data_IF_194007555828
#
_entry.id   IF_194007555828
#
_cell.length_a   1.000
_cell.length_b   1.000
_cell.length_c   1.000
_cell.angle_alpha   90.00
_cell.angle_beta   90.00
_cell.angle_gamma   90.00
#
_symmetry.space_group_name_H-M   'P 1'
#
loop_
_entity.id
_entity.type
_entity.pdbx_description
1 polymer ?
#
# COMPACT_ATOMS: atom_id res chain seq x y z
N UNK A 1 -20.91 19.38 -7.86
CA UNK A 1 -20.49 19.35 -6.38
C UNK A 1 -20.35 20.88 -5.81
N UNK A 2 -20.76 21.17 -4.64
CA UNK A 2 -20.78 22.45 -4.25
C UNK A 2 -19.63 22.38 -3.43
N UNK A 3 -18.45 22.96 -3.47
CA UNK A 3 -16.71 22.88 -2.95
C UNK A 3 -16.86 24.27 -1.70
N UNK A 4 -17.78 25.07 -2.12
CA UNK A 4 -17.91 26.11 -0.69
C UNK A 4 -18.31 25.81 0.23
N UNK A 5 -19.63 24.97 0.20
CA UNK A 5 -20.19 24.38 1.48
C UNK A 5 -19.25 23.26 2.10
N UNK A 6 -18.55 22.48 1.22
CA UNK A 6 -17.32 21.37 2.11
C UNK A 6 -16.42 22.23 2.32
N UNK A 7 -16.15 23.68 1.87
CA UNK A 7 -14.73 24.05 3.17
C UNK A 7 -15.75 24.75 4.03
N UNK A 8 -17.06 25.55 3.81
CA UNK A 8 -17.24 26.70 5.30
C UNK A 8 -18.15 25.29 6.12
N UNK A 9 -18.74 24.44 5.51
CA UNK A 9 -19.94 23.41 6.84
C UNK A 9 -18.30 22.18 7.09
N UNK A 10 -18.06 22.05 6.50
CA UNK A 10 -16.89 20.63 6.68
C UNK A 10 -15.71 20.81 6.89
N UNK A 11 -15.21 21.87 6.58
CA UNK A 11 -13.60 22.32 6.85
C UNK A 11 -12.90 21.51 5.62
N UNK A 12 -13.18 21.11 4.82
CA UNK A 12 -12.70 20.79 3.39
C UNK A 12 -11.78 21.41 2.95
N UNK A 13 -10.42 21.26 2.70
CA UNK A 13 -10.02 21.32 1.80
C UNK A 13 -9.41 21.54 0.47
N UNK A 14 -10.33 22.12 0.20
CA UNK A 14 -10.95 21.99 -1.19
C UNK A 14 -9.62 22.16 -2.77
N UNK A 15 -9.15 23.32 -2.26
CA UNK A 15 -8.34 23.07 -3.27
C UNK A 15 -7.03 22.16 -3.75
N UNK A 16 -7.17 21.50 -2.17
CA UNK A 16 -5.93 19.97 -2.50
C UNK A 16 -6.95 19.12 -3.03
N UNK A 17 -7.96 18.99 -2.65
CA UNK A 17 -8.50 18.03 -3.44
C UNK A 17 -9.26 18.35 -4.66
N UNK A 18 -9.07 19.15 -4.92
CA UNK A 18 -9.57 19.63 -6.46
C UNK A 18 -8.37 19.71 -7.20
N UNK A 19 -7.55 19.78 -6.59
CA UNK A 19 -5.93 19.75 -7.73
C UNK A 19 -6.00 18.08 -7.99
N UNK A 20 -5.66 17.47 -6.63
CA UNK A 20 -5.12 16.32 -6.82
C UNK A 20 -6.75 15.02 -7.51
N UNK A 21 -7.73 15.65 -7.33
CA UNK A 21 -9.12 14.81 -7.58
C UNK A 21 -9.90 15.76 -8.80
N UNK A 22 -10.07 16.00 -9.75
CA UNK A 22 -10.96 17.58 -10.42
C UNK A 22 -12.13 16.36 -10.26
N UNK A 23 -13.13 16.89 -10.03
CA UNK A 23 -14.53 16.74 -9.38
C UNK A 23 -15.12 16.20 -11.15
N UNK A 24 -14.58 17.44 -11.75
CA UNK A 24 -15.24 17.34 -13.60
C UNK A 24 -14.61 15.54 -14.19
N UNK A 25 -13.63 15.22 -13.53
CA UNK A 25 -13.32 13.60 -14.16
C UNK A 25 -13.93 12.49 -13.82
N UNK A 26 -15.26 12.56 -13.12
CA UNK A 26 -16.03 12.24 -12.30
C UNK A 26 -17.44 11.98 -12.28
N UNK A 27 -18.06 10.50 -12.34
CA UNK A 27 -19.63 10.60 -12.68
C UNK A 27 -20.69 11.28 -11.71
N UNK A 28 -19.77 11.39 -10.41
CA UNK A 28 -20.71 12.08 -9.34
C UNK A 28 -19.92 12.14 -8.29
N UNK A 29 -20.90 12.69 -7.11
CA UNK A 29 -20.09 12.74 -6.01
C UNK A 29 -19.69 12.05 -4.87
N UNK A 30 -20.22 10.31 -4.93
CA UNK A 30 -20.20 9.23 -4.87
C UNK A 30 -18.24 8.79 -4.88
N UNK A 31 -18.44 8.93 -6.80
CA UNK A 31 -17.32 8.28 -6.96
C UNK A 31 -16.33 8.94 -6.76
N UNK A 32 -16.28 10.53 -6.75
CA UNK A 32 -15.13 11.15 -5.98
C UNK A 32 -14.51 11.12 -4.61
N UNK A 33 -15.70 10.60 -4.00
CA UNK A 33 -15.42 10.58 -2.43
C UNK A 33 -14.95 8.81 -2.29
N UNK A 34 -15.02 8.15 -3.26
CA UNK A 34 -14.54 7.26 -3.02
C UNK A 34 -12.85 6.98 -3.60
N UNK A 35 -12.83 8.07 -4.30
CA UNK A 35 -11.16 8.19 -5.03
C UNK A 35 -10.77 8.47 -3.97
N UNK A 36 -11.07 9.86 -3.03
CA UNK A 36 -10.26 10.48 -1.96
C UNK A 36 -10.04 9.52 -1.02
N UNK A 37 -10.95 8.39 -0.78
CA UNK A 37 -10.83 7.32 0.41
C UNK A 37 -9.90 6.46 -0.39
N UNK A 38 -9.69 6.02 -1.67
CA UNK A 38 -8.63 4.77 -1.84
C UNK A 38 -7.56 5.62 -1.65
N UNK A 39 -7.38 6.80 -2.56
CA UNK A 39 -5.93 7.56 -2.26
C UNK A 39 -5.70 7.84 -0.78
N UNK A 40 -6.23 8.34 0.33
CA UNK A 40 -6.41 7.90 2.02
C UNK A 40 -5.37 6.90 2.50
N UNK A 41 -6.32 5.85 2.18
CA UNK A 41 -5.52 4.62 1.99
C UNK A 41 -4.38 4.38 1.88
N UNK A 42 -4.01 4.18 0.87
CA UNK A 42 -2.79 3.99 -0.26
C UNK A 42 -1.83 5.01 0.38
N UNK A 43 -1.85 6.39 0.67
CA UNK A 43 -1.12 6.86 1.27
C UNK A 43 -0.65 6.79 2.08
N UNK A 44 -1.14 6.97 3.60
CA UNK A 44 -1.08 5.86 4.88
C UNK A 44 -0.69 5.02 4.89
N UNK A 45 -0.65 3.83 3.95
CA UNK A 45 0.44 2.48 3.48
C UNK A 45 1.29 3.07 3.37
N UNK A 46 1.84 3.81 1.91
CA UNK A 46 2.94 3.85 2.24
C UNK A 46 4.16 5.10 2.73
N UNK A 47 3.41 6.00 3.38
CA UNK A 47 4.28 6.71 4.83
C UNK A 47 4.14 6.05 5.57
N UNK A 48 3.59 5.11 6.19
CA UNK A 48 3.71 4.27 7.08
C UNK A 48 5.28 3.07 7.09
N UNK A 49 4.81 2.87 5.97
CA UNK A 49 5.94 1.30 5.90
C UNK A 49 7.32 2.23 5.46
N UNK A 50 7.22 3.65 4.70
CA UNK A 50 8.14 4.01 4.49
C UNK A 50 9.04 4.79 5.79
N UNK A 51 7.90 5.18 7.28
CA UNK A 51 8.75 5.67 8.29
C UNK A 51 9.14 4.35 9.15
N UNK A 52 8.55 3.16 8.97
CA UNK A 52 8.82 2.03 9.65
C UNK A 52 10.30 1.07 9.15
N UNK A 53 10.61 1.71 7.89
CA UNK A 53 11.75 1.25 7.28
C UNK A 53 12.97 1.98 7.79
N UNK A 54 12.69 3.17 8.07
CA UNK A 54 13.67 4.43 8.92
C UNK A 54 13.96 3.53 10.42
N UNK A 55 12.88 2.94 11.10
CA UNK A 55 13.31 2.70 12.34
C UNK A 55 14.49 2.58 12.63
N UNK A 56 14.68 3.77 14.06
CA UNK A 56 16.21 3.96 14.31
C UNK A 56 16.61 4.95 13.75
N UNK A 57 16.36 5.28 12.53
CA UNK A 57 17.57 5.76 11.44
C UNK A 57 16.50 6.68 10.16
N UNK A 58 16.57 8.17 10.84
CA UNK A 58 16.33 8.79 12.20
C UNK A 58 14.88 8.36 13.01
N UNK A 59 13.93 7.53 12.14
CA UNK A 59 12.69 7.74 12.73
C UNK A 59 12.05 6.51 14.23
N UNK A 60 11.88 6.72 15.12
CA UNK A 60 11.30 6.63 16.73
C UNK A 60 10.36 5.92 16.46
N UNK A 61 9.49 6.11 15.56
CA UNK A 61 7.83 6.23 15.98
C UNK A 61 7.75 7.28 14.93
N UNK A 62 5.91 7.05 15.00
CA UNK A 62 5.08 7.94 14.17
C UNK A 62 3.42 8.07 14.58
N UNK A 63 2.93 9.39 14.55
CA UNK A 63 1.57 9.94 15.14
C UNK A 63 1.08 9.96 14.25
N UNK A 64 -0.81 9.53 13.84
CA UNK A 64 -1.14 10.12 12.65
C UNK A 64 -1.75 11.42 13.05
N UNK A 65 -1.92 12.00 12.04
CA UNK A 65 -2.55 13.62 12.39
C UNK A 65 -4.24 13.25 12.69
N UNK A 66 -5.10 12.51 12.61
CA UNK A 66 -6.40 12.81 13.33
C UNK A 66 -6.74 11.23 13.30
N UNK A 67 -7.33 10.67 14.45
CA UNK A 67 -7.48 9.44 14.59
C UNK A 67 -9.57 9.34 14.42
N UNK A 68 -9.95 10.86 14.94
CA UNK A 68 -11.39 10.55 15.05
C UNK A 68 -11.99 12.24 14.97
N UNK A 69 -12.86 12.09 14.23
CA UNK A 69 -13.66 13.11 13.75
C UNK A 69 -14.84 13.68 15.16
N UNK A 70 -15.03 14.80 15.74
CA UNK A 70 -15.87 15.16 16.30
C UNK A 70 -17.27 15.40 16.10
N UNK A 71 -17.18 15.98 15.28
CA UNK A 71 -18.89 16.50 14.34
C UNK A 71 -18.67 16.10 12.69
N UNK A 72 -19.18 16.46 12.06
CA UNK A 72 -19.49 16.01 10.33
C UNK A 72 -18.35 16.45 9.70
N UNK A 73 -17.70 16.21 9.28
CA UNK A 73 -16.37 16.72 8.53
C UNK A 73 -15.53 16.16 7.08
N UNK A 74 -15.45 16.56 6.39
CA UNK A 74 -14.18 16.59 5.50
C UNK A 74 -12.63 16.37 5.58
N UNK A 75 -12.24 15.02 6.55
CA UNK A 75 -11.05 15.38 7.01
C UNK A 75 -10.15 14.02 6.68
N UNK A 76 -9.27 13.92 7.15
CA UNK A 76 -7.77 13.01 7.23
C UNK A 76 -8.23 11.78 8.22
N UNK A 77 -9.29 12.01 9.29
CA UNK A 77 -9.43 11.03 10.21
C UNK A 77 -9.70 9.66 9.53
N UNK A 78 -9.14 8.65 10.67
CA UNK A 78 -9.82 7.10 10.23
C UNK A 78 -11.19 6.65 10.44
N UNK A 79 -11.85 7.55 12.04
CA UNK A 79 -13.15 6.66 12.11
C UNK A 79 -13.49 8.31 12.16
N UNK A 80 -15.48 8.03 11.34
CA UNK A 80 -15.77 9.81 11.45
C UNK A 80 -16.36 10.16 12.76
N UNK A 81 -18.11 10.96 12.82
CA UNK A 81 -17.93 11.46 13.87
C UNK A 81 -19.18 10.47 13.73
N UNK A 82 -19.79 9.27 13.71
CA UNK A 82 -20.56 8.30 13.90
C UNK A 82 -20.01 6.84 14.08
N UNK A 83 -18.48 7.50 14.42
CA UNK A 83 -17.71 6.06 14.83
C UNK A 83 -17.22 5.07 13.71
N UNK A 84 -17.80 5.24 12.52
CA UNK A 84 -17.57 4.72 11.54
C UNK A 84 -16.41 4.60 10.51
N UNK A 85 -15.48 3.43 10.49
CA UNK A 85 -14.24 3.46 10.15
C UNK A 85 -14.19 3.40 8.49
N UNK A 86 -13.65 4.67 8.01
CA UNK A 86 -13.23 4.74 7.01
C UNK A 86 -12.11 3.58 6.26
N UNK A 87 -12.21 3.26 4.88
CA UNK A 87 -11.07 2.30 4.47
C UNK A 87 -10.05 2.33 5.01
N UNK A 88 -9.26 3.40 5.23
CA UNK A 88 -7.68 3.07 5.51
C UNK A 88 -7.93 2.98 7.13
N UNK A 89 -8.79 2.92 7.81
CA UNK A 89 -8.57 2.08 9.35
C UNK A 89 -8.03 1.07 9.03
N UNK A 90 -8.54 0.07 8.39
CA UNK A 90 -8.11 -1.38 8.49
C UNK A 90 -6.30 -1.10 8.01
N UNK A 91 -6.49 -0.72 6.90
CA UNK A 91 -5.12 -0.36 6.37
C UNK A 91 -3.88 -0.04 7.04
N UNK A 92 -4.53 1.11 8.18
CA UNK A 92 -3.35 1.40 9.17
C UNK A 92 -3.13 0.35 10.08
N UNK A 93 -4.16 -0.39 10.50
CA UNK A 93 -4.01 -0.88 11.82
C UNK A 93 -2.96 -2.43 10.70
N UNK A 94 -3.06 -2.89 9.36
CA UNK A 94 -2.42 -3.62 9.22
C UNK A 94 -1.21 -2.99 9.46
N UNK A 95 -0.80 -2.13 8.64
CA UNK A 95 0.37 -1.45 8.50
C UNK A 95 1.27 -0.96 9.74
N UNK A 96 0.39 -0.75 10.72
CA UNK A 96 1.03 -1.58 11.96
C UNK A 96 1.33 -2.39 13.09
N UNK A 97 0.61 -3.60 12.24
CA UNK A 97 1.41 -4.87 12.86
C UNK A 97 2.91 -5.24 13.31
N UNK A 98 2.72 -6.00 13.70
CA UNK A 98 4.38 -6.15 14.70
C UNK A 98 4.94 -6.66 13.48
N UNK A 99 4.81 -7.51 12.83
CA UNK A 99 5.55 -7.83 11.27
C UNK A 99 4.75 -7.74 10.25
N UNK A 100 5.37 -6.61 9.32
CA UNK A 100 4.89 -6.31 7.77
C UNK A 100 5.92 -6.91 6.81
N UNK A 101 5.62 -7.50 5.73
CA UNK A 101 6.82 -7.82 4.36
C UNK A 101 5.93 -6.50 3.56
N UNK A 102 7.41 -5.95 2.94
CA UNK A 102 7.04 -4.73 2.29
C UNK A 102 8.35 -4.30 0.87
N UNK A 103 7.40 -3.83 -0.07
CA UNK A 103 8.58 -3.03 -0.59
C UNK A 103 8.68 -1.88 -1.07
N UNK A 104 10.48 -1.58 -1.41
CA UNK A 104 11.22 -0.08 -1.46
C UNK A 104 11.65 0.14 -2.88
N UNK A 105 11.05 1.14 -3.94
CA UNK A 105 10.05 1.75 -3.89
C UNK A 105 8.90 0.86 -3.54
N UNK A 106 7.79 1.50 -3.63
CA UNK A 106 6.24 0.91 -3.44
C UNK A 106 6.42 1.22 -5.04
N UNK A 107 5.64 0.13 -5.54
CA UNK A 107 4.76 -0.43 -7.07
C UNK A 107 3.71 0.87 -6.93
N UNK A 108 4.34 1.82 -7.46
CA UNK A 108 2.63 2.91 -8.00
C UNK A 108 2.82 3.19 -9.54
N UNK A 109 3.92 4.02 -9.88
CA UNK A 109 4.15 4.33 -11.39
C UNK A 109 5.46 4.14 -11.99
N UNK A 110 5.08 3.71 -13.12
CA UNK A 110 6.50 2.65 -13.70
C UNK A 110 6.80 3.60 -15.12
N UNK A 111 7.98 3.66 -15.26
CA UNK A 111 8.09 4.14 -16.94
C UNK A 111 7.82 2.79 -17.56
N UNK A 112 7.56 3.08 -19.19
CA UNK A 112 7.43 1.89 -20.25
C UNK A 112 9.24 2.11 -20.22
N UNK A 113 9.40 0.75 -20.88
CA UNK A 113 10.56 0.17 -21.49
C UNK A 113 11.77 0.35 -20.05
N UNK A 114 11.39 0.08 -19.16
CA UNK A 114 12.19 0.30 -17.80
C UNK A 114 12.85 -0.95 -17.41
N UNK A 115 13.92 -0.81 -15.92
CA UNK A 115 13.56 -2.09 -15.18
C UNK A 115 13.13 -1.75 -14.01
N UNK A 116 11.53 -2.19 -13.31
CA UNK A 116 11.50 -2.75 -12.21
C UNK A 116 12.77 -2.94 -11.32
N UNK A 117 12.75 -2.62 -10.38
CA UNK A 117 13.49 -2.66 -9.09
C UNK A 117 13.01 -2.63 -8.41
N UNK A 118 12.88 -3.40 -7.51
CA UNK A 118 11.91 -3.49 -6.06
C UNK A 118 12.81 -3.99 -5.04
N UNK A 119 13.19 -3.70 -3.93
CA UNK A 119 13.82 -4.48 -2.61
C UNK A 119 12.67 -4.84 -1.82
N UNK A 120 12.46 -5.83 -1.36
CA UNK A 120 11.81 -6.44 -0.78
C UNK A 120 12.61 -6.54 1.22
N UNK A 121 11.73 -6.42 1.97
CA UNK A 121 12.06 -6.15 3.53
C UNK A 121 11.10 -6.93 4.35
N UNK A 122 11.61 -6.82 5.51
CA UNK A 122 10.40 -7.58 6.41
C UNK A 122 11.23 -6.61 8.02
N UNK A 123 10.00 -5.61 8.22
CA UNK A 123 9.57 -5.12 9.50
C UNK A 123 9.41 -5.66 10.79
N UNK A 124 9.91 -5.95 11.60
CA UNK A 124 9.38 -6.94 13.08
C UNK A 124 9.84 -6.36 14.25
N UNK A 125 8.74 -5.53 14.68
CA UNK A 125 8.68 -5.48 15.93
C UNK A 125 9.03 -5.98 16.84
N UNK A 126 8.79 -7.20 17.05
CA UNK A 126 8.53 -8.45 18.34
C UNK A 126 9.94 -8.30 19.03
N UNK A 127 9.91 -8.32 20.46
CA UNK A 127 11.14 -9.01 21.39
C UNK A 127 11.65 -9.97 21.13
N UNK A 128 11.23 -11.22 20.33
CA UNK A 128 12.14 -12.15 20.23
C UNK A 128 12.35 -12.41 18.62
N UNK A 129 13.47 -12.80 18.13
CA UNK A 129 14.08 -13.12 16.97
C UNK A 129 12.88 -14.34 16.04
N UNK A 130 12.12 -14.29 15.12
CA UNK A 130 12.52 -15.41 13.86
C UNK A 130 13.02 -16.14 13.65
N UNK A 131 13.51 -17.42 14.18
CA UNK A 131 14.55 -17.95 13.39
C UNK A 131 14.74 -18.68 12.22
N UNK A 132 13.23 -18.81 11.63
CA UNK A 132 13.07 -19.60 10.60
C UNK A 132 11.80 -19.07 10.05
N UNK A 133 11.93 -18.05 8.69
CA UNK A 133 10.68 -17.73 7.94
C UNK A 133 11.14 -18.01 6.31
N UNK A 134 9.97 -17.89 5.46
CA UNK A 134 10.17 -17.41 4.49
C UNK A 134 9.51 -16.52 3.74
N UNK A 135 9.97 -15.62 2.96
CA UNK A 135 9.01 -14.38 2.21
C UNK A 135 9.17 -15.36 0.16
N UNK A 136 8.06 -15.18 -0.37
CA UNK A 136 7.81 -15.28 -1.25
C UNK A 136 7.09 -13.87 -1.88
N UNK A 137 8.00 -13.70 -2.98
CA UNK A 137 7.52 -12.45 -4.18
C UNK A 137 6.92 -13.00 -5.48
N UNK A 138 5.85 -12.20 -5.96
CA UNK A 138 5.43 -12.66 -7.07
C UNK A 138 5.28 -11.06 -8.01
N UNK A 139 5.72 -10.75 -9.17
CA UNK A 139 5.39 -9.93 -10.16
C UNK A 139 4.61 -10.41 -11.32
N UNK A 140 3.45 -9.49 -11.18
CA UNK A 140 2.48 -10.53 -12.41
C UNK A 140 2.01 -8.79 -13.43
N UNK A 141 2.37 -8.81 -14.60
CA UNK A 141 2.10 -8.27 -15.57
C UNK A 141 1.07 -7.85 -16.08
N UNK A 142 0.30 -6.68 -16.74
CA UNK A 142 -0.78 -6.81 -17.66
C UNK A 142 -0.50 -8.18 -18.37
N UNK A 143 -2.09 -8.94 -18.72
CA UNK A 143 -2.31 -9.97 -19.38
C UNK A 143 -1.72 -11.16 -18.56
N UNK A 144 -1.06 -10.92 -17.54
CA UNK A 144 -1.14 -12.24 -16.78
C UNK A 144 -1.59 -12.19 -15.36
N UNK A 145 -2.48 -11.35 -15.06
CA UNK A 145 -3.30 -11.06 -13.94
C UNK A 145 -4.48 -12.09 -13.98
N UNK A 146 -4.74 -12.32 -12.97
CA UNK A 146 -6.28 -13.48 -13.00
C UNK A 146 -7.36 -12.61 -12.80
N UNK A 147 -8.40 -12.66 -13.73
CA UNK A 147 -9.67 -11.97 -14.17
C UNK A 147 -10.69 -12.61 -12.73
N UNK A 148 -10.91 -12.42 -11.93
CA UNK A 148 -12.25 -12.64 -11.23
C UNK A 148 -12.07 -14.05 -10.22
N UNK A 149 -12.72 -14.26 -9.84
CA UNK A 149 -12.94 -15.91 -8.72
C UNK A 149 -12.65 -17.18 -9.67
N UNK A 150 -12.57 -17.15 -11.36
CA UNK A 150 -11.65 -19.01 -11.96
C UNK A 150 -10.57 -18.63 -11.76
N UNK A 151 -9.47 -19.79 -11.44
CA UNK A 151 -8.38 -20.02 -11.30
C UNK A 151 -8.16 -20.72 -12.55
N UNK A 152 -7.79 -19.01 -13.27
CA UNK A 152 -6.76 -19.22 -14.91
C UNK A 152 -5.75 -20.07 -14.70
N UNK A 153 -5.66 -21.13 -15.54
CA UNK A 153 -4.29 -22.72 -15.01
C UNK A 153 -3.19 -21.43 -16.42
N UNK A 154 -3.23 -20.10 -17.62
CA UNK A 154 -2.46 -19.46 -17.92
C UNK A 154 -1.94 -18.18 -17.76
N UNK A 155 -1.97 -17.79 -16.42
CA UNK A 155 -0.89 -16.87 -15.96
C UNK A 155 -0.17 -17.09 -14.77
N UNK A 156 0.59 -17.14 -15.49
CA UNK A 156 2.31 -17.46 -14.25
C UNK A 156 2.87 -15.78 -14.07
N UNK A 157 2.92 -15.76 -12.71
CA UNK A 157 4.00 -14.36 -12.61
C UNK A 157 5.32 -14.04 -12.99
N UNK A 158 5.64 -13.00 -13.58
CA UNK A 158 6.65 -12.63 -14.69
C UNK A 158 7.75 -13.12 -13.97
N UNK A 159 7.91 -12.76 -12.43
CA UNK A 159 9.00 -13.08 -11.82
C UNK A 159 8.29 -13.72 -10.17
N UNK A 160 9.24 -14.77 -10.15
CA UNK A 160 8.77 -15.25 -8.64
C UNK A 160 9.84 -15.73 -7.97
N UNK A 161 10.40 -15.07 -6.61
CA UNK A 161 11.01 -15.04 -6.03
C UNK A 161 10.92 -15.87 -4.47
N UNK A 162 12.01 -16.63 -3.93
CA UNK A 162 11.75 -17.23 -2.33
C UNK A 162 13.24 -16.95 -2.02
N UNK A 163 12.79 -16.45 -0.39
CA UNK A 163 14.24 -16.15 0.15
C UNK A 163 13.57 -17.18 1.91
N UNK A 164 14.31 -18.03 2.06
CA UNK A 164 14.75 -18.24 3.15
C UNK A 164 15.34 -17.35 4.64
N UNK A 165 15.70 -17.70 5.74
CA UNK A 165 15.79 -16.60 6.15
C UNK A 165 15.63 -16.58 8.10
N UNK A 166 16.14 -15.87 8.63
CA UNK A 166 15.78 -15.26 10.11
C UNK A 166 15.12 -13.92 10.53
N UNK A 167 14.91 -13.56 11.56
CA UNK A 167 14.25 -11.94 11.15
C UNK A 167 14.85 -11.62 13.00
N UNK A 168 15.64 -10.24 12.46
CA UNK A 168 16.17 -10.31 14.34
C UNK A 168 15.27 -9.11 15.00
N UNK A 169 14.70 -9.63 16.75
CA UNK A 169 14.28 -8.70 17.05
C UNK A 169 13.94 -7.16 16.71
N UNK A 170 13.17 -6.96 17.34
CA UNK A 170 13.13 -5.16 17.19
C UNK A 170 13.85 -4.11 15.50
N UNK A 171 13.56 -4.87 14.34
CA UNK A 171 14.48 -4.91 13.20
C UNK A 171 13.92 -4.51 11.75
N UNK A 172 14.60 -3.81 11.38
CA UNK A 172 14.07 -3.98 9.44
C UNK A 172 15.22 -4.71 8.62
N UNK A 173 14.75 -6.03 8.19
CA UNK A 173 15.60 -7.25 7.80
C UNK A 173 15.61 -6.88 6.27
N UNK A 174 16.67 -6.55 5.53
CA UNK A 174 16.37 -6.30 3.96
C UNK A 174 16.52 -8.25 3.38
N UNK A 175 15.67 -8.54 2.66
CA UNK A 175 15.24 -9.81 2.03
C UNK A 175 16.28 -10.50 0.70
N UNK A 176 15.41 -9.34 0.08
CA UNK A 176 16.11 -9.68 -1.52
C UNK A 176 15.59 -8.57 -2.51
N UNK A 177 15.94 -8.81 -3.69
CA UNK A 177 15.51 -7.69 -4.68
C UNK A 177 14.62 -8.54 -5.84
N UNK A 178 13.80 -7.51 -6.54
CA UNK A 178 12.82 -8.22 -7.93
C UNK A 178 13.37 -7.01 -8.99
N UNK A 179 14.17 -7.92 -9.96
CA UNK A 179 14.53 -7.11 -10.88
C UNK A 179 13.80 -7.58 -12.45
N UNK A 180 13.29 -6.86 -12.90
CA UNK A 180 12.72 -7.48 -14.81
C UNK A 180 12.86 -6.24 -15.56
N UNK A 181 12.85 -6.23 -16.43
CA UNK A 181 13.20 -5.61 -17.58
C UNK A 181 11.61 -5.44 -18.35
N UNK A 182 11.01 -4.41 -18.62
CA UNK A 182 9.77 -4.20 -18.76
C UNK A 182 9.11 -4.33 -20.39
N UNK A 183 10.51 -4.48 -20.94
CA UNK A 183 10.11 -3.79 -22.65
C UNK A 183 8.64 -3.02 -23.08
N UNK A 184 8.00 -3.59 -24.08
CA UNK A 184 6.81 -2.67 -24.66
C UNK A 184 5.79 -2.71 -23.50
N UNK A 185 5.97 -3.37 -22.55
CA UNK A 185 4.60 -3.51 -21.60
C UNK A 185 3.84 -2.35 -20.77
N UNK A 186 2.81 -2.24 -21.01
CA UNK A 186 1.76 -0.79 -20.28
C UNK A 186 0.74 -2.27 -19.79
N UNK A 187 0.24 -1.26 -18.73
CA UNK A 187 -0.93 -1.52 -18.16
C UNK A 187 -0.79 -2.08 -16.41
N UNK A 188 -1.54 -2.58 -15.96
CA UNK A 188 -1.14 -2.65 -14.30
C UNK A 188 -0.72 -3.76 -13.86
N UNK A 189 0.42 -3.57 -13.15
CA UNK A 189 1.32 -4.31 -12.70
C UNK A 189 0.80 -4.14 -10.97
N UNK A 190 1.20 -5.81 -10.59
CA UNK A 190 0.74 -6.40 -9.44
C UNK A 190 2.39 -6.94 -8.64
N UNK A 191 2.56 -6.29 -7.28
CA UNK A 191 3.38 -7.15 -6.85
C UNK A 191 2.56 -7.89 -5.13
N UNK A 192 2.98 -8.88 -4.92
CA UNK A 192 2.04 -9.81 -4.53
C UNK A 192 3.60 -10.36 -3.28
N UNK A 193 3.41 -9.80 -1.77
CA UNK A 193 4.56 -10.67 -1.05
C UNK A 193 3.48 -11.16 0.24
N UNK A 194 4.19 -12.39 0.71
CA UNK A 194 3.76 -13.36 1.32
C UNK A 194 5.15 -13.30 1.99
N UNK A 195 4.90 -13.45 3.78
CA UNK A 195 6.08 -13.70 4.70
C UNK A 195 5.31 -14.81 5.54
N UNK A 196 6.01 -16.44 5.49
CA UNK A 196 5.47 -17.63 6.33
C UNK A 196 6.36 -17.71 7.37
N UNK A 197 6.23 -18.27 8.29
CA UNK A 197 6.82 -19.20 9.60
C UNK A 197 6.28 -20.28 9.87
N UNK A 198 6.83 -21.40 9.59
CA UNK A 198 6.92 -22.85 9.85
C UNK A 198 5.46 -23.19 8.46
N UNK A 199 5.28 -22.65 7.79
CA UNK A 199 4.26 -23.06 6.61
C UNK A 199 2.99 -22.40 6.73
N UNK A 200 2.68 -21.39 7.96
CA UNK A 200 1.82 -20.67 8.23
C UNK A 200 1.85 -19.09 7.90
N UNK A 201 1.19 -18.48 6.88
CA UNK A 201 1.74 -17.12 6.53
C UNK A 201 1.50 -16.09 7.41
N UNK A 202 2.26 -14.96 8.28
CA UNK A 202 2.11 -14.39 9.24
C UNK A 202 1.81 -13.29 8.92
N UNK A 203 2.34 -12.61 7.11
CA UNK A 203 2.15 -11.23 6.75
C UNK A 203 1.93 -11.42 5.46
N UNK A 204 1.27 -10.54 4.70
CA UNK A 204 1.10 -10.36 3.24
C UNK A 204 0.89 -8.84 2.87
N UNK A 205 1.82 -8.57 2.10
CA UNK A 205 1.32 -7.47 0.95
C UNK A 205 1.07 -7.63 -0.64
N UNK A 206 0.30 -6.19 -0.67
CA UNK A 206 -0.23 -6.25 -2.42
C UNK A 206 0.26 -4.71 -2.97
N UNK A 207 1.14 -4.91 -3.47
CA UNK A 207 1.44 -3.53 -4.11
C UNK A 207 0.37 -3.57 -5.54
N UNK A 208 -0.21 -2.28 -6.09
CA UNK A 208 -0.88 -2.11 -7.75
C UNK A 208 -0.28 -0.94 -7.94
N UNK A 209 0.06 -1.21 -9.52
CA UNK A 209 0.68 0.02 -10.11
C UNK A 209 0.31 0.06 -11.48
N UNK A 210 0.76 1.01 -12.21
CA UNK A 210 0.81 1.30 -13.59
C UNK A 210 2.02 1.65 -14.68
N UNK A 211 2.15 0.67 -15.32
CA UNK A 211 2.78 0.91 -16.48
C UNK A 211 2.78 1.81 -17.53
N UNK A 212 3.03 3.14 -17.81
CA UNK A 212 2.59 4.08 -18.56
C UNK A 212 1.83 5.25 -17.78
N UNK A 213 1.45 6.19 -18.62
CA UNK A 213 0.53 7.35 -18.42
C UNK A 213 -0.75 6.74 -17.81
N UNK A 214 -0.85 7.84 -17.19
CA UNK A 214 -1.65 7.61 -16.77
C UNK A 214 -3.09 8.09 -17.75
#
# INVERSE_FOLDING_TARGET
MDLERLTHDYGAEADVLVRRFPPADRSGPSEWAADTLRHQDRLLRVQIEALRRRKYRPTGGFTLDRLLDGAPAVSGSLVDHQRVHKPAYATVADSCAPTIVMADPPLESIAPRSTVSVRVMVVHDGRHPIERCRVDARLLLPGRQPHGDKPSSDHAPAVTRSWGGALEADSVTPIGTIELELGDTIGTVVLELELSVDGETLATNRYEGRIGAD
#
